data_IF_616428473044
#
_entry.id   IF_616428473044
#
_cell.length_a   1.000
_cell.length_b   1.000
_cell.length_c   1.000
_cell.angle_alpha   90.00
_cell.angle_beta   90.00
_cell.angle_gamma   90.00
#
_symmetry.space_group_name_H-M   'P 1'
#
loop_
_entity.id
_entity.type
_entity.pdbx_description
1 polymer ?
#
# COMPACT_ATOMS: atom_id res chain seq x y z
N UNK A 1 -41.05 -32.03 -32.01
CA UNK A 1 -40.41 -32.98 -33.04
C UNK A 1 -38.39 -32.89 -32.06
N UNK A 2 -38.62 -34.38 -31.97
CA UNK A 2 -37.28 -35.33 -32.76
C UNK A 2 -36.25 -34.21 -33.25
N UNK A 3 -35.12 -35.26 -32.77
CA UNK A 3 -34.17 -35.95 -32.91
C UNK A 3 -32.93 -36.23 -31.82
N UNK A 4 -32.17 -36.99 -31.34
CA UNK A 4 -31.10 -38.07 -31.05
C UNK A 4 -29.53 -36.83 -31.47
N UNK A 5 -28.65 -36.84 -31.46
CA UNK A 5 -27.78 -37.53 -30.35
C UNK A 5 -26.77 -38.31 -31.61
N UNK A 6 -25.42 -37.60 -31.39
CA UNK A 6 -24.21 -38.80 -31.95
C UNK A 6 -23.12 -38.27 -30.79
N UNK A 7 -22.51 -39.15 -30.79
CA UNK A 7 -21.40 -39.25 -29.78
C UNK A 7 -20.02 -39.88 -30.62
N UNK A 8 -19.00 -38.88 -30.58
CA UNK A 8 -17.80 -39.58 -31.84
C UNK A 8 -16.82 -39.79 -31.03
N UNK A 9 -16.28 -40.62 -30.37
CA UNK A 9 -14.83 -41.39 -30.37
C UNK A 9 -14.00 -40.48 -31.10
N UNK A 10 -12.90 -40.41 -30.71
CA UNK A 10 -11.60 -39.90 -30.88
C UNK A 10 -10.17 -39.75 -30.04
N UNK A 11 -9.44 -41.04 -29.97
CA UNK A 11 -8.10 -41.32 -29.58
C UNK A 11 -7.22 -39.98 -28.93
N UNK A 12 -6.67 -40.28 -27.56
CA UNK A 12 -5.00 -40.10 -27.56
C UNK A 12 -4.20 -39.77 -27.94
N UNK A 13 -3.56 -38.41 -28.13
CA UNK A 13 -2.19 -37.97 -27.98
C UNK A 13 -1.96 -36.91 -26.70
N UNK A 14 -0.97 -37.63 -25.73
CA UNK A 14 -0.72 -36.74 -24.96
C UNK A 14 -0.05 -35.57 -25.42
N UNK A 15 -0.42 -34.36 -25.55
CA UNK A 15 1.13 -33.36 -25.53
C UNK A 15 1.55 -32.49 -24.67
N UNK A 16 2.95 -32.39 -24.18
CA UNK A 16 3.72 -32.25 -23.50
C UNK A 16 3.57 -30.99 -22.92
N UNK A 17 4.17 -30.16 -21.44
CA UNK A 17 4.07 -29.24 -21.25
C UNK A 17 4.87 -27.96 -22.42
N UNK A 18 4.13 -27.27 -22.44
CA UNK A 18 4.85 -25.54 -22.07
C UNK A 18 4.59 -25.03 -21.17
N UNK A 19 4.49 -24.82 -19.94
CA UNK A 19 4.73 -23.65 -19.06
C UNK A 19 5.63 -22.22 -20.14
N UNK A 20 5.18 -21.71 -20.64
CA UNK A 20 5.81 -20.50 -21.05
C UNK A 20 5.72 -19.50 -19.72
N UNK A 21 6.57 -19.86 -18.96
CA UNK A 21 7.08 -18.73 -18.14
C UNK A 21 7.63 -17.68 -18.43
N UNK A 22 7.29 -16.23 -18.88
CA UNK A 22 8.33 -15.01 -19.08
C UNK A 22 9.38 -14.78 -17.91
N UNK A 23 9.70 -15.49 -17.88
CA UNK A 23 10.93 -14.97 -16.60
C UNK A 23 12.07 -14.23 -17.35
N UNK A 24 11.65 -12.82 -17.78
CA UNK A 24 12.57 -11.75 -18.29
C UNK A 24 13.66 -11.66 -17.40
N UNK A 25 15.07 -12.23 -17.56
CA UNK A 25 16.12 -11.90 -16.89
C UNK A 25 16.67 -10.33 -17.35
N UNK A 26 16.50 -9.59 -15.49
CA UNK A 26 17.22 -8.45 -15.67
C UNK A 26 18.57 -8.44 -16.11
N UNK A 27 18.85 -7.49 -17.01
CA UNK A 27 20.41 -7.12 -17.54
C UNK A 27 20.98 -6.55 -16.31
N UNK A 28 22.01 -7.04 -15.77
CA UNK A 28 23.08 -6.56 -15.36
C UNK A 28 23.66 -5.18 -15.66
N UNK A 29 22.82 -4.48 -15.82
CA UNK A 29 23.44 -2.73 -16.11
C UNK A 29 22.25 -1.49 -14.93
N UNK A 30 21.68 -2.27 -13.84
CA UNK A 30 21.40 -1.35 -13.06
C UNK A 30 22.74 0.26 -12.48
N UNK A 31 22.26 0.83 -13.85
CA UNK A 31 22.66 2.69 -13.54
C UNK A 31 21.38 2.95 -12.41
N UNK A 32 21.54 2.74 -11.34
CA UNK A 32 21.00 3.58 -10.21
C UNK A 32 20.21 5.09 -11.08
N UNK A 33 19.13 4.97 -11.89
CA UNK A 33 18.08 5.95 -12.05
C UNK A 33 18.16 6.27 -10.73
N UNK A 34 18.38 7.68 -10.04
CA UNK A 34 17.20 8.37 -9.35
C UNK A 34 16.11 8.32 -9.99
N UNK A 35 15.10 7.90 -9.37
CA UNK A 35 13.51 7.56 -9.93
C UNK A 35 12.92 9.26 -9.28
N UNK A 36 12.98 9.81 -10.44
CA UNK A 36 12.56 11.17 -9.91
C UNK A 36 10.83 11.14 -9.53
N UNK A 37 10.92 10.68 -8.15
CA UNK A 37 8.93 10.48 -8.31
C UNK A 37 8.37 11.58 -8.63
N UNK A 38 7.42 11.05 -9.65
CA UNK A 38 6.90 12.11 -10.90
C UNK A 38 5.70 12.73 -9.37
N UNK A 39 5.65 14.57 -10.19
CA UNK A 39 4.84 15.20 -9.48
C UNK A 39 3.65 14.22 -8.83
N UNK A 40 3.15 13.42 -9.90
CA UNK A 40 1.83 13.01 -9.63
C UNK A 40 1.67 11.56 -8.74
N UNK A 41 2.95 11.14 -8.28
CA UNK A 41 3.10 10.62 -7.07
C UNK A 41 3.31 11.42 -5.73
N UNK A 42 3.42 12.12 -5.82
CA UNK A 42 3.68 13.56 -4.63
C UNK A 42 1.73 14.19 -4.67
N UNK A 43 1.36 14.46 -5.04
CA UNK A 43 -0.36 14.53 -5.43
C UNK A 43 -1.02 13.30 -4.67
N UNK A 44 -0.92 12.43 -4.91
CA UNK A 44 -1.29 11.20 -4.87
C UNK A 44 -0.92 11.02 -3.20
N UNK A 45 0.60 11.29 -2.71
CA UNK A 45 0.43 11.00 -1.18
C UNK A 45 -0.12 12.00 -0.11
N UNK A 46 -0.16 13.11 -0.74
CA UNK A 46 -0.68 14.58 0.34
C UNK A 46 -2.26 14.32 0.15
N UNK A 47 -3.01 13.83 -1.19
CA UNK A 47 -4.56 13.43 -0.51
C UNK A 47 -4.23 11.89 -0.06
N UNK A 48 -3.80 11.00 0.13
CA UNK A 48 -3.57 9.50 0.96
C UNK A 48 -3.38 10.60 2.59
N UNK A 49 -2.56 11.25 2.90
CA UNK A 49 -2.32 11.85 4.40
C UNK A 49 -3.93 12.22 4.84
N UNK A 50 -4.29 13.61 3.87
CA UNK A 50 -5.29 14.52 3.99
C UNK A 50 -6.82 13.72 4.34
N UNK A 51 -6.73 12.25 3.48
CA UNK A 51 -7.92 11.28 3.65
C UNK A 51 -7.53 10.36 5.24
N UNK A 52 -6.25 10.00 5.68
CA UNK A 52 -5.50 9.73 6.79
C UNK A 52 -5.87 10.04 8.07
N UNK A 53 -5.75 11.21 7.92
CA UNK A 53 -5.74 12.43 8.98
C UNK A 53 -7.43 12.51 9.33
N UNK A 54 -8.60 13.16 8.48
CA UNK A 54 -10.09 12.75 8.40
C UNK A 54 -10.39 11.54 9.33
N UNK A 55 -9.82 10.03 8.35
CA UNK A 55 -9.95 8.74 8.72
C UNK A 55 -10.02 8.88 10.67
N UNK A 56 -8.65 9.55 11.21
CA UNK A 56 -8.07 9.50 12.61
C UNK A 56 -9.20 10.43 13.37
N UNK A 57 -9.19 11.56 12.58
CA UNK A 57 -10.64 12.35 13.52
C UNK A 57 -11.82 11.90 13.27
N UNK A 58 -12.04 11.45 12.56
CA UNK A 58 -13.09 10.70 12.71
C UNK A 58 -13.75 9.28 14.00
N UNK A 59 -12.48 8.67 14.05
CA UNK A 59 -12.13 7.60 15.19
C UNK A 59 -12.84 8.00 16.63
N UNK A 60 -12.51 9.64 16.70
CA UNK A 60 -12.83 9.98 18.05
C UNK A 60 -14.59 9.87 18.31
N UNK A 61 -14.93 10.03 17.09
CA UNK A 61 -16.56 10.18 17.29
C UNK A 61 -16.89 8.54 18.03
N UNK A 62 -16.44 7.79 17.99
CA UNK A 62 -16.64 6.17 18.09
C UNK A 62 -15.51 5.58 19.42
N UNK A 63 -14.38 5.62 19.29
CA UNK A 63 -13.27 5.56 20.48
C UNK A 63 -12.16 6.08 20.87
N UNK A 64 -12.46 7.12 21.53
CA UNK A 64 -11.18 8.01 22.40
C UNK A 64 -10.45 7.45 22.94
N UNK A 65 -10.10 6.37 23.07
CA UNK A 65 -9.18 5.75 24.02
C UNK A 65 -7.75 5.13 22.68
N UNK A 66 -8.63 4.60 21.34
CA UNK A 66 -8.15 4.01 19.84
C UNK A 66 -7.86 6.05 19.59
N UNK A 67 -8.16 6.45 19.39
CA UNK A 67 -8.09 7.99 18.64
C UNK A 67 -7.21 8.85 19.37
N UNK A 68 -6.73 8.70 20.53
CA UNK A 68 -5.62 9.45 21.29
C UNK A 68 -4.35 8.44 20.97
N UNK A 69 -4.79 7.27 21.15
CA UNK A 69 -2.95 6.13 20.47
C UNK A 69 -2.79 6.30 18.58
N UNK A 70 -3.68 6.36 18.24
CA UNK A 70 -3.88 6.55 16.86
C UNK A 70 -3.65 7.91 16.19
N UNK A 71 -3.90 8.83 16.71
CA UNK A 71 -3.43 10.40 16.85
C UNK A 71 -1.64 10.66 17.07
N UNK A 72 -1.60 10.12 18.11
CA UNK A 72 -0.19 10.16 18.88
C UNK A 72 0.47 9.64 17.98
N UNK A 73 0.45 8.54 17.58
CA UNK A 73 1.92 7.62 16.52
C UNK A 73 1.83 8.09 15.64
N UNK A 74 0.58 8.77 14.96
CA UNK A 74 0.59 9.57 13.28
C UNK A 74 1.46 10.46 13.55
N UNK A 75 1.19 11.69 14.89
CA UNK A 75 1.89 12.33 15.41
C UNK A 75 3.59 12.67 15.27
N UNK A 76 4.08 11.52 16.07
CA UNK A 76 4.86 11.07 16.12
C UNK A 76 6.03 10.64 15.13
N UNK A 77 5.29 9.88 14.08
CA UNK A 77 6.06 9.86 13.11
C UNK A 77 5.93 10.39 11.83
N UNK A 78 5.49 11.96 11.92
CA UNK A 78 5.34 13.00 11.42
C UNK A 78 6.34 14.15 11.74
N UNK A 79 6.44 13.93 13.09
CA UNK A 79 7.60 14.77 13.84
C UNK A 79 9.10 14.26 13.02
N UNK A 80 9.43 12.94 13.30
CA UNK A 80 10.40 12.12 12.81
C UNK A 80 10.33 12.63 11.34
N UNK A 81 9.28 12.35 10.12
CA UNK A 81 9.36 12.60 9.27
C UNK A 81 9.83 14.24 8.89
N UNK A 82 9.38 15.04 9.85
CA UNK A 82 9.80 16.36 9.77
C UNK A 82 11.46 16.76 10.05
N UNK A 83 11.70 16.27 11.09
CA UNK A 83 13.64 16.10 11.55
C UNK A 83 14.31 15.47 10.47
N UNK A 84 13.91 14.28 9.33
CA UNK A 84 14.57 13.90 8.48
C UNK A 84 14.59 14.84 7.68
N UNK A 85 13.11 15.53 6.64
CA UNK A 85 13.38 16.43 5.87
C UNK A 85 14.27 18.05 6.06
N UNK A 86 14.44 18.43 7.36
CA UNK A 86 15.41 18.57 7.33
C UNK A 86 16.60 18.92 7.35
N UNK A 87 17.07 17.51 7.94
CA UNK A 87 18.28 16.79 7.42
C UNK A 87 18.43 16.00 6.44
N UNK A 88 17.62 15.26 5.43
CA UNK A 88 18.20 15.32 4.28
C UNK A 88 18.96 15.77 3.18
N UNK A 89 19.42 16.99 3.16
CA UNK A 89 19.73 17.79 2.07
C UNK A 89 21.36 17.01 2.26
N UNK A 90 22.02 17.37 3.41
CA UNK A 90 23.23 16.73 4.34
C UNK A 90 23.68 15.24 4.12
N UNK A 91 22.65 14.74 3.57
CA UNK A 91 23.19 13.00 3.15
C UNK A 91 23.25 12.64 1.62
N UNK A 92 23.63 11.96 2.06
CA UNK A 92 24.54 11.01 0.14
C UNK A 92 22.76 10.65 -0.41
N UNK A 93 22.96 10.76 -2.03
CA UNK A 93 22.05 10.32 -2.39
C UNK A 93 21.16 9.23 -2.30
N UNK A 94 22.06 7.95 -1.94
CA UNK A 94 21.63 6.56 -1.60
C UNK A 94 21.04 6.60 -0.08
N UNK A 95 21.24 7.41 0.58
CA UNK A 95 20.99 7.28 1.88
C UNK A 95 19.25 7.99 1.69
N UNK A 96 19.49 9.40 1.12
CA UNK A 96 17.75 9.96 0.92
C UNK A 96 16.97 9.30 -0.08
N UNK A 97 17.14 8.31 -0.93
CA UNK A 97 16.52 7.23 -1.71
C UNK A 97 15.90 6.57 -0.66
N UNK A 98 16.70 5.52 0.10
CA UNK A 98 16.15 4.53 1.25
C UNK A 98 15.68 5.35 1.98
N UNK A 99 15.41 6.14 2.86
CA UNK A 99 15.07 7.03 3.81
C UNK A 99 14.01 7.80 3.35
N UNK A 100 13.34 7.96 2.33
CA UNK A 100 12.53 8.91 1.70
C UNK A 100 11.70 7.13 1.42
N UNK A 101 12.37 6.29 0.67
CA UNK A 101 11.07 5.11 0.84
C UNK A 101 10.64 4.46 2.54
N UNK A 102 11.16 4.24 3.48
CA UNK A 102 11.06 4.05 4.50
C UNK A 102 9.83 4.83 5.42
N UNK A 103 9.97 6.23 5.31
CA UNK A 103 9.30 7.18 5.49
C UNK A 103 7.79 6.98 5.08
N UNK A 104 8.12 7.28 3.39
CA UNK A 104 6.85 6.62 2.99
C UNK A 104 6.03 5.18 3.16
N UNK A 105 6.81 3.95 3.26
CA UNK A 105 6.02 3.03 3.70
C UNK A 105 5.42 3.38 5.13
N UNK A 106 6.33 3.84 6.45
CA UNK A 106 6.04 3.98 7.16
C UNK A 106 4.82 4.30 7.71
N UNK A 107 4.22 5.86 7.00
CA UNK A 107 3.10 6.59 6.62
C UNK A 107 2.10 5.56 5.80
N UNK A 108 2.48 5.07 4.81
CA UNK A 108 1.28 4.17 4.18
C UNK A 108 1.05 2.81 5.50
N UNK A 109 1.82 2.27 6.31
CA UNK A 109 1.42 1.41 6.81
C UNK A 109 0.48 1.97 8.22
N UNK A 110 0.61 3.13 8.74
CA UNK A 110 -0.25 3.96 9.66
C UNK A 110 -1.51 3.86 9.28
N UNK A 111 -1.55 4.68 7.98
CA UNK A 111 -2.44 5.34 7.31
C UNK A 111 -4.04 4.09 7.33
N UNK A 112 -3.25 2.56 6.83
CA UNK A 112 -3.88 1.63 6.68
C UNK A 112 -4.37 1.17 8.49
N UNK A 113 -3.51 1.66 9.12
CA UNK A 113 -3.61 0.60 10.41
C UNK A 113 -5.02 1.77 10.52
N UNK A 114 -4.55 3.52 11.28
CA UNK A 114 -5.82 4.06 11.03
C UNK A 114 -7.17 3.55 10.69
N UNK A 115 -7.27 3.66 9.04
CA UNK A 115 -8.41 3.20 8.56
C UNK A 115 -8.99 1.60 8.83
N UNK A 116 -8.11 0.64 9.56
CA UNK A 116 -8.93 -0.44 9.88
C UNK A 116 -9.58 -0.33 11.33
N UNK A 117 -8.32 0.74 12.27
CA UNK A 117 -9.16 0.70 13.23
C UNK A 117 -10.78 1.50 13.43
N UNK A 118 -10.95 2.58 12.60
CA UNK A 118 -11.79 3.28 12.27
C UNK A 118 -13.29 2.13 11.88
N UNK A 119 -12.66 1.49 10.96
CA UNK A 119 -13.50 0.31 10.26
C UNK A 119 -14.11 -0.81 11.84
N UNK A 120 -13.15 -0.72 12.62
CA UNK A 120 -12.98 -2.04 13.75
C UNK A 120 -14.71 -0.91 14.44
N UNK A 121 -14.63 0.03 14.87
CA UNK A 121 -14.83 0.77 15.92
C UNK A 121 -16.23 1.11 15.07
N UNK A 122 -16.51 1.61 13.76
CA UNK A 122 -17.73 1.37 13.33
C UNK A 122 -18.85 0.10 13.50
N UNK A 123 -18.12 -0.90 12.94
CA UNK A 123 -18.97 -2.19 12.97
C UNK A 123 -19.38 -2.39 14.47
N UNK A 124 -18.24 -2.46 15.63
CA UNK A 124 -18.92 -2.22 16.89
C UNK A 124 -19.78 -1.42 17.58
N UNK A 125 -20.44 -0.37 16.82
CA UNK A 125 -21.39 0.76 16.84
C UNK A 125 -22.26 -0.03 16.62
N UNK A 126 -22.36 -0.80 15.16
CA UNK A 126 -23.28 -1.15 14.82
C UNK A 126 -24.20 -2.31 15.02
N UNK A 127 -23.22 -2.97 15.68
CA UNK A 127 -23.34 -4.14 16.55
C UNK A 127 -24.43 -4.19 17.60
N UNK A 128 -23.99 -3.21 18.29
CA UNK A 128 -24.30 -2.37 19.57
C UNK A 128 -23.43 -2.87 20.96
N UNK A 129 -22.50 -2.73 20.70
CA UNK A 129 -21.13 -2.50 21.69
C UNK A 129 -20.35 -1.50 21.94
#
# INVERSE_FOLDING_TARGET
MKLSGYFKFGATIGSVLMLTGCFSLPNANASYHAETIPAAQHANQLSSLNRCQAEVSALAQYDEARFQQQHDALNGLMDRSAKYLLTRPQLAADMQATLDSVYQAELAKRCQQIHSELFRAMLAQADGE
#
